data_IF_824608778447
#
_entry.id   IF_824608778447
#
_cell.length_a   1.000
_cell.length_b   1.000
_cell.length_c   1.000
_cell.angle_alpha   90.00
_cell.angle_beta   90.00
_cell.angle_gamma   90.00
#
_symmetry.space_group_name_H-M   'P 1'
#
loop_
_entity.id
_entity.type
_entity.pdbx_description
1 polymer ?
#
# COMPACT_ATOMS: atom_id res chain seq x y z
N UNK A 1 38.73 10.81 18.47
CA UNK A 1 38.73 10.59 17.05
C UNK A 1 36.93 10.67 16.91
N UNK A 2 36.49 11.24 16.23
CA UNK A 2 35.39 10.23 15.96
C UNK A 2 35.39 9.46 14.38
N UNK A 3 35.11 8.62 14.66
CA UNK A 3 34.33 7.27 13.85
C UNK A 3 33.93 6.06 14.45
N UNK A 4 32.90 5.33 14.02
CA UNK A 4 32.04 5.36 12.48
C UNK A 4 30.57 5.32 12.77
N UNK A 5 30.03 5.94 12.02
CA UNK A 5 28.37 5.76 11.83
C UNK A 5 28.20 4.21 10.89
N UNK A 6 27.18 3.77 11.34
CA UNK A 6 26.95 2.53 10.68
C UNK A 6 25.51 2.69 11.03
N UNK A 7 24.41 3.38 9.51
CA UNK A 7 23.34 2.77 10.69
C UNK A 7 22.76 2.21 9.21
N UNK A 8 21.97 0.83 9.41
CA UNK A 8 21.16 -0.05 8.62
C UNK A 8 20.57 -0.66 9.75
N UNK A 9 19.64 -0.61 10.14
CA UNK A 9 18.32 -1.75 10.40
C UNK A 9 17.92 -2.82 9.26
N UNK A 10 18.87 -3.55 9.30
CA UNK A 10 18.92 -4.57 8.21
C UNK A 10 18.48 -5.92 9.04
N UNK A 11 17.22 -6.58 9.06
CA UNK A 11 16.68 -7.88 10.16
C UNK A 11 18.26 -8.73 10.09
N UNK A 12 18.69 -9.10 11.15
CA UNK A 12 19.57 -10.09 11.59
C UNK A 12 18.58 -11.41 11.35
N UNK A 13 18.70 -12.19 10.66
CA UNK A 13 18.34 -13.73 11.00
C UNK A 13 18.45 -14.62 11.55
N UNK A 14 18.64 -14.58 12.93
CA UNK A 14 18.77 -15.69 14.33
C UNK A 14 18.19 -17.05 14.25
N UNK A 15 18.33 -18.25 13.30
CA UNK A 15 17.96 -19.25 13.12
C UNK A 15 18.20 -19.68 14.41
N UNK A 16 17.24 -20.02 15.23
CA UNK A 16 16.67 -20.93 16.33
C UNK A 16 16.28 -22.07 15.72
N UNK A 17 17.45 -23.27 16.23
CA UNK A 17 17.70 -24.84 16.31
C UNK A 17 16.49 -25.18 16.67
N UNK A 18 15.16 -25.58 16.30
CA UNK A 18 14.74 -26.74 17.06
C UNK A 18 14.52 -27.59 15.76
N UNK A 19 14.38 -28.80 16.68
CA UNK A 19 15.17 -30.21 15.53
C UNK A 19 13.94 -30.00 14.47
N UNK A 20 14.85 -29.65 13.46
CA UNK A 20 14.16 -29.91 11.86
C UNK A 20 13.46 -29.31 11.48
N UNK A 21 13.34 -27.96 11.73
CA UNK A 21 12.51 -27.09 10.83
C UNK A 21 13.20 -25.67 11.18
N UNK A 22 13.81 -24.98 9.49
CA UNK A 22 14.48 -23.57 9.68
C UNK A 22 13.57 -22.37 9.55
N UNK A 23 12.81 -22.04 10.49
CA UNK A 23 11.76 -21.10 10.41
C UNK A 23 12.44 -19.92 10.85
N UNK A 24 12.26 -18.73 9.51
CA UNK A 24 13.09 -17.62 9.83
C UNK A 24 12.41 -16.59 10.76
N UNK A 25 12.55 -16.62 11.79
CA UNK A 25 11.69 -15.57 12.47
C UNK A 25 12.43 -14.29 12.47
N UNK A 26 11.62 -13.41 11.79
CA UNK A 26 11.95 -12.22 11.77
C UNK A 26 11.76 -11.10 12.95
N UNK A 27 12.23 -11.08 13.97
CA UNK A 27 12.50 -10.23 15.36
C UNK A 27 12.90 -9.05 14.82
N UNK A 28 11.77 -7.58 14.43
CA UNK A 28 12.19 -6.40 14.36
C UNK A 28 12.35 -6.11 15.97
N UNK A 29 13.52 -5.82 16.16
CA UNK A 29 14.10 -5.11 17.61
C UNK A 29 13.95 -3.64 16.85
N UNK A 30 13.37 -2.60 17.77
CA UNK A 30 13.20 -1.43 17.53
C UNK A 30 14.77 -0.45 17.69
N UNK A 31 15.15 0.10 17.56
CA UNK A 31 16.50 0.18 17.66
C UNK A 31 16.70 1.63 18.87
N UNK A 32 17.30 1.12 19.95
CA UNK A 32 17.89 1.90 21.36
C UNK A 32 17.86 3.13 20.69
N UNK A 33 16.54 4.14 20.80
CA UNK A 33 16.45 5.77 19.78
C UNK A 33 17.27 6.13 21.17
N UNK A 34 18.05 7.29 20.74
CA UNK A 34 18.74 8.44 21.29
C UNK A 34 18.22 9.49 21.71
N UNK A 35 18.29 10.62 22.48
CA UNK A 35 17.10 11.78 22.93
C UNK A 35 17.35 12.33 21.24
N UNK A 36 18.95 12.54 21.03
CA UNK A 36 18.78 13.12 19.69
C UNK A 36 18.06 12.54 18.36
N UNK A 37 17.75 11.17 18.03
CA UNK A 37 17.43 10.64 17.45
C UNK A 37 15.82 11.02 17.63
N UNK A 38 15.45 10.77 18.55
CA UNK A 38 13.73 10.75 18.76
C UNK A 38 13.56 12.59 18.14
N UNK A 39 13.72 13.44 19.31
CA UNK A 39 13.94 14.89 18.31
C UNK A 39 13.64 14.97 16.78
N UNK A 40 14.70 14.20 15.77
CA UNK A 40 15.05 14.19 14.80
C UNK A 40 13.76 13.82 14.35
N UNK A 41 13.12 12.75 15.01
CA UNK A 41 12.02 11.73 14.05
C UNK A 41 10.78 12.77 14.41
N UNK A 42 11.01 13.56 15.45
CA UNK A 42 10.00 13.88 15.82
C UNK A 42 9.39 15.45 14.88
N UNK A 43 10.42 16.14 14.64
CA UNK A 43 11.28 17.15 14.13
C UNK A 43 10.19 16.79 12.59
N UNK A 44 11.06 15.69 12.10
CA UNK A 44 10.53 15.37 10.60
C UNK A 44 8.95 14.96 10.14
N UNK A 45 8.38 14.72 11.22
CA UNK A 45 6.95 14.29 11.45
C UNK A 45 6.18 15.50 11.67
N UNK A 46 6.71 16.45 12.61
CA UNK A 46 6.07 18.32 12.23
C UNK A 46 6.01 18.65 11.27
N UNK A 47 7.50 18.70 10.52
CA UNK A 47 7.49 18.94 9.44
C UNK A 47 6.87 18.38 8.08
N UNK A 48 6.08 17.10 8.09
CA UNK A 48 5.47 16.65 7.23
C UNK A 48 4.53 16.97 8.07
N UNK A 49 4.08 17.25 9.01
CA UNK A 49 2.26 17.20 9.21
C UNK A 49 2.27 18.88 8.44
N UNK A 50 2.95 20.22 8.72
CA UNK A 50 2.73 21.35 8.27
C UNK A 50 2.90 21.19 6.74
N UNK A 51 3.54 19.78 6.13
CA UNK A 51 2.96 20.03 4.31
C UNK A 51 2.18 19.46 4.33
N UNK A 52 1.14 18.41 4.77
CA UNK A 52 -0.25 18.08 4.56
C UNK A 52 -1.20 18.99 4.84
N UNK A 53 -0.63 19.98 6.22
CA UNK A 53 -1.60 20.77 6.43
C UNK A 53 -1.45 22.13 5.03
N UNK A 54 -0.48 22.34 4.24
CA UNK A 54 -0.79 23.01 3.16
C UNK A 54 -1.61 22.51 1.94
N UNK A 55 -1.91 21.21 1.93
CA UNK A 55 -2.40 21.46 0.79
C UNK A 55 -3.81 21.38 0.48
N UNK A 56 -3.96 22.43 -0.42
CA UNK A 56 -5.42 22.66 -1.11
C UNK A 56 -6.41 21.54 -1.32
N UNK A 57 -7.16 21.33 -0.77
CA UNK A 57 -8.28 20.68 -1.13
C UNK A 57 -9.29 21.03 -1.63
N UNK A 58 -10.22 20.03 -3.11
CA UNK A 58 -11.18 21.24 -3.06
C UNK A 58 -12.79 20.80 -2.45
N UNK A 59 -13.88 21.46 -3.11
CA UNK A 59 -14.94 21.21 -1.69
C UNK A 59 -15.35 19.44 -1.60
N UNK A 60 -15.77 18.89 -0.85
CA UNK A 60 -16.33 17.99 -1.16
C UNK A 60 -17.93 17.76 -1.87
N UNK A 61 -18.68 18.84 -2.21
CA UNK A 61 -19.87 19.05 -2.94
C UNK A 61 -19.16 18.35 -3.97
N UNK A 62 -18.22 19.56 -4.72
CA UNK A 62 -17.81 19.39 -5.97
C UNK A 62 -17.20 17.97 -6.17
N UNK A 63 -16.21 17.80 -5.32
CA UNK A 63 -15.61 16.27 -5.28
C UNK A 63 -16.99 15.11 -5.74
N UNK A 64 -18.04 14.96 -4.91
CA UNK A 64 -18.59 13.83 -5.40
C UNK A 64 -19.44 13.89 -6.50
N UNK A 65 -19.56 14.76 -7.02
CA UNK A 65 -20.36 15.54 -8.48
C UNK A 65 -19.76 15.11 -9.54
N UNK A 66 -18.06 15.59 -9.31
CA UNK A 66 -17.30 14.82 -10.62
C UNK A 66 -17.16 13.46 -10.59
N UNK A 67 -17.09 12.62 -9.35
CA UNK A 67 -17.05 10.98 -9.22
C UNK A 67 -18.49 11.11 -9.97
N UNK A 68 -19.32 11.13 -9.14
CA UNK A 68 -20.96 10.59 -9.53
C UNK A 68 -20.97 10.86 -11.18
N UNK A 69 -20.63 11.94 -12.07
CA UNK A 69 -20.52 12.38 -13.44
C UNK A 69 -19.63 11.25 -13.87
N UNK A 70 -18.37 11.07 -13.68
CA UNK A 70 -17.52 10.21 -14.50
C UNK A 70 -18.33 8.61 -14.26
N UNK A 71 -18.79 8.41 -13.47
CA UNK A 71 -19.39 6.74 -13.46
C UNK A 71 -20.84 6.62 -14.05
N UNK A 72 -21.42 7.72 -13.90
CA UNK A 72 -22.44 7.38 -14.94
C UNK A 72 -22.17 7.80 -16.29
N UNK A 73 -21.36 7.95 -16.38
CA UNK A 73 -20.45 8.72 -18.08
C UNK A 73 -19.89 6.97 -18.34
N UNK A 74 -19.27 6.27 -17.49
CA UNK A 74 -18.67 4.95 -17.76
C UNK A 74 -19.57 3.97 -17.75
N UNK A 75 -20.87 4.38 -17.25
CA UNK A 75 -21.69 3.32 -16.58
C UNK A 75 -22.01 2.47 -17.65
N UNK A 76 -22.15 2.73 -18.84
CA UNK A 76 -22.90 2.37 -20.29
C UNK A 76 -21.74 1.12 -20.89
N UNK A 77 -20.22 1.19 -20.90
CA UNK A 77 -19.11 0.83 -21.58
C UNK A 77 -18.55 -0.08 -19.89
N UNK A 78 -19.38 -0.46 -18.76
CA UNK A 78 -18.77 -1.01 -17.90
C UNK A 78 -19.66 -2.53 -18.14
N UNK A 79 -18.72 -3.54 -18.38
CA UNK A 79 -19.15 -4.76 -18.97
C UNK A 79 -19.49 -5.49 -17.32
N UNK A 80 -19.50 -5.25 -16.31
CA UNK A 80 -20.11 -6.30 -15.10
C UNK A 80 -21.49 -5.12 -14.60
N UNK A 81 -21.39 -3.88 -15.18
CA UNK A 81 -22.76 -3.08 -15.21
C UNK A 81 -23.90 -3.84 -15.93
N UNK A 82 -23.20 -3.72 -17.32
CA UNK A 82 -24.31 -3.68 -18.55
C UNK A 82 -23.13 -4.98 -19.20
N UNK A 83 -23.92 -6.49 -18.64
CA UNK A 83 -23.14 -7.74 -19.05
C UNK A 83 -22.79 -7.70 -20.62
N UNK A 84 -21.96 -7.96 -20.96
CA UNK A 84 -21.50 -7.91 -22.55
C UNK A 84 -21.81 -9.44 -23.15
N UNK A 85 -22.49 -9.70 -24.52
CA UNK A 85 -22.72 -11.10 -24.63
C UNK A 85 -21.57 -11.56 -25.44
N UNK A 86 -20.65 -11.29 -26.15
CA UNK A 86 -19.23 -11.61 -26.31
C UNK A 86 -18.61 -11.83 -24.84
N UNK A 87 -18.93 -12.07 -23.96
CA UNK A 87 -17.72 -12.35 -22.68
C UNK A 87 -16.83 -13.39 -22.90
N UNK A 88 -15.39 -13.08 -22.70
CA UNK A 88 -14.49 -14.09 -23.69
C UNK A 88 -14.42 -14.74 -22.02
N UNK A 89 -15.05 -14.94 -20.66
CA UNK A 89 -14.90 -16.19 -20.09
C UNK A 89 -16.08 -17.04 -19.59
N UNK A 90 -16.98 -16.72 -21.17
CA UNK A 90 -18.08 -17.60 -21.15
C UNK A 90 -17.62 -18.83 -21.58
N UNK A 91 -18.35 -20.19 -21.30
CA UNK A 91 -17.73 -21.86 -21.77
C UNK A 91 -18.47 -21.52 -23.18
N UNK A 92 -17.03 -21.86 -24.27
CA UNK A 92 -17.81 -22.07 -25.18
C UNK A 92 -18.63 -23.70 -25.33
N UNK A 93 -20.08 -23.21 -25.91
CA UNK A 93 -20.83 -24.04 -25.79
C UNK A 93 -19.90 -25.03 -27.16
N UNK A 94 -19.77 -26.37 -26.96
CA UNK A 94 -19.59 -27.36 -28.01
C UNK A 94 -20.49 -27.84 -28.66
N UNK A 95 -20.67 -27.30 -30.04
CA UNK A 95 -21.94 -27.71 -30.88
C UNK A 95 -21.50 -29.28 -30.85
N UNK A 96 -22.63 -29.98 -30.55
CA UNK A 96 -22.52 -31.35 -30.71
C UNK A 96 -23.18 -31.61 -32.12
N UNK A 97 -22.66 -31.89 -33.14
CA UNK A 97 -23.61 -32.52 -34.13
C UNK A 97 -24.13 -33.75 -33.87
N UNK A 98 -25.21 -33.73 -34.01
CA UNK A 98 -26.31 -35.02 -33.63
C UNK A 98 -26.51 -35.46 -34.96
#
# INVERSE_FOLDING_TARGET
MPKSVLPTGEPFEEFFFFGFLEIPVVVHIMPFQTKSDQIAKLRGTADQMRHHLKVDRMVMSKTIAEIIGYCNHMAAEDPLLNPVKDNPFKDKKSCAIL
#
